data_IF_553159834351
#
_entry.id   IF_553159834351
#
_cell.length_a   1.000
_cell.length_b   1.000
_cell.length_c   1.000
_cell.angle_alpha   90.00
_cell.angle_beta   90.00
_cell.angle_gamma   90.00
#
_symmetry.space_group_name_H-M   'P 1'
#
loop_
_entity.id
_entity.type
_entity.pdbx_description
1 polymer ?
#
# COMPACT_ATOMS: atom_id res chain seq x y z
N UNK A 1 30.27 0.26 -76.60
CA UNK A 1 29.22 1.76 -77.00
C UNK A 1 27.75 1.71 -76.39
N UNK A 2 27.25 1.07 -75.61
CA UNK A 2 27.15 2.25 -74.41
C UNK A 2 26.15 3.24 -74.58
N UNK A 3 25.25 3.45 -73.39
CA UNK A 3 24.52 4.29 -72.94
C UNK A 3 23.53 4.47 -73.38
N UNK A 4 22.54 3.82 -73.14
CA UNK A 4 21.40 4.75 -72.74
C UNK A 4 19.94 3.99 -71.82
N UNK A 5 20.41 2.76 -71.36
CA UNK A 5 19.96 2.32 -70.41
C UNK A 5 19.90 2.96 -69.24
N UNK A 6 18.91 4.47 -69.28
CA UNK A 6 19.02 4.90 -67.67
C UNK A 6 18.05 6.18 -68.25
N UNK A 7 16.89 5.77 -68.07
CA UNK A 7 15.66 6.49 -67.83
C UNK A 7 14.94 6.19 -67.12
N UNK A 8 14.96 6.11 -65.71
CA UNK A 8 14.47 5.73 -64.29
C UNK A 8 12.82 5.31 -64.01
N UNK A 9 12.91 4.10 -63.64
CA UNK A 9 12.02 3.84 -62.91
C UNK A 9 11.56 5.49 -62.00
N UNK A 10 10.31 5.67 -62.15
CA UNK A 10 9.48 6.07 -60.96
C UNK A 10 8.42 5.16 -60.10
N UNK A 11 9.13 4.54 -59.54
CA UNK A 11 8.27 3.93 -58.42
C UNK A 11 7.17 4.94 -58.18
N UNK A 12 5.94 4.67 -58.25
CA UNK A 12 4.82 5.18 -57.36
C UNK A 12 5.10 4.19 -55.82
N UNK A 13 6.17 4.63 -55.42
CA UNK A 13 6.35 3.95 -54.13
C UNK A 13 4.76 4.46 -53.49
N UNK A 14 3.85 3.52 -53.23
CA UNK A 14 3.00 3.56 -52.27
C UNK A 14 3.18 3.67 -50.84
N UNK A 15 2.82 5.17 -50.43
CA UNK A 15 3.18 5.56 -49.16
C UNK A 15 2.05 4.79 -48.21
N UNK A 16 2.18 3.48 -47.79
CA UNK A 16 1.74 2.97 -46.75
C UNK A 16 2.03 3.93 -45.66
N UNK A 17 1.41 4.87 -44.90
CA UNK A 17 0.77 5.59 -43.84
C UNK A 17 0.87 4.24 -42.68
N UNK A 18 1.56 3.65 -42.21
CA UNK A 18 1.63 2.28 -40.78
C UNK A 18 1.51 3.91 -40.28
N UNK A 19 0.70 4.15 -39.31
CA UNK A 19 -0.45 4.93 -38.27
C UNK A 19 0.30 3.59 -37.38
N UNK A 20 1.27 3.80 -36.57
CA UNK A 20 2.09 3.39 -35.18
C UNK A 20 0.80 3.27 -34.67
N UNK A 21 0.28 2.11 -34.36
CA UNK A 21 -1.08 2.25 -33.38
C UNK A 21 0.10 2.25 -31.86
N UNK A 22 -0.27 3.77 -31.30
CA UNK A 22 0.00 3.96 -29.98
C UNK A 22 -0.90 3.77 -28.93
N UNK A 23 0.11 3.15 -27.61
CA UNK A 23 -1.00 2.64 -26.71
C UNK A 23 -2.35 3.92 -26.42
N UNK A 24 -2.22 4.55 -26.16
CA UNK A 24 -3.22 5.81 -26.14
C UNK A 24 -4.50 5.95 -27.13
N UNK A 25 -4.04 5.46 -28.44
CA UNK A 25 -5.12 4.90 -29.33
C UNK A 25 -6.42 3.72 -29.15
N UNK A 26 -5.92 2.84 -27.95
CA UNK A 26 -6.81 1.98 -27.33
C UNK A 26 -7.76 2.48 -26.17
N UNK A 27 -9.11 2.35 -26.35
CA UNK A 27 -9.90 1.84 -26.11
C UNK A 27 -9.93 1.71 -24.46
N UNK A 28 -10.35 2.89 -23.35
CA UNK A 28 -10.08 3.54 -21.89
C UNK A 28 -10.21 1.43 -21.48
N UNK A 29 -10.99 0.63 -21.70
CA UNK A 29 -11.80 -0.43 -20.76
C UNK A 29 -10.43 -1.66 -21.15
N UNK A 30 -9.71 -1.30 -22.08
CA UNK A 30 -8.12 -2.36 -22.83
C UNK A 30 -7.42 -1.70 -22.19
N UNK A 31 -7.06 -0.48 -22.22
CA UNK A 31 -5.87 -0.04 -21.28
C UNK A 31 -6.29 -0.53 -19.68
N UNK A 32 -7.52 -0.37 -19.12
CA UNK A 32 -7.52 0.04 -17.88
C UNK A 32 -7.07 -1.95 -17.63
N UNK A 33 -7.35 -3.20 -18.38
CA UNK A 33 -7.49 -4.63 -18.30
C UNK A 33 -5.78 -4.09 -18.66
N UNK A 34 -4.90 -3.72 -19.38
CA UNK A 34 -3.76 -4.08 -19.10
C UNK A 34 -2.58 -3.38 -18.47
N UNK A 35 -3.02 -2.32 -18.15
CA UNK A 35 -2.99 -1.59 -16.57
C UNK A 35 -2.71 -2.33 -15.35
N UNK A 36 -3.88 -3.31 -15.10
CA UNK A 36 -3.87 -4.03 -13.71
C UNK A 36 -3.46 -5.75 -14.05
N UNK A 37 -2.44 -5.56 -15.50
CA UNK A 37 -1.25 -7.19 -15.53
C UNK A 37 0.04 -6.73 -14.92
N UNK A 38 0.07 -5.23 -15.15
CA UNK A 38 1.70 -4.21 -15.11
C UNK A 38 2.10 -4.41 -13.46
N UNK A 39 2.99 -5.06 -13.04
CA UNK A 39 4.44 -5.00 -12.46
C UNK A 39 3.31 -3.61 -11.54
N UNK A 40 3.07 -3.46 -10.15
CA UNK A 40 3.45 -2.13 -9.59
C UNK A 40 4.58 -0.89 -9.52
N UNK A 41 6.13 -1.43 -9.65
CA UNK A 41 6.66 -1.11 -10.42
C UNK A 41 6.69 0.01 -11.06
N UNK A 42 6.32 -0.77 -12.20
CA UNK A 42 6.45 -0.31 -13.83
C UNK A 42 5.07 0.54 -13.53
N UNK A 43 4.26 0.50 -12.81
CA UNK A 43 3.07 1.62 -12.66
C UNK A 43 2.95 2.76 -11.76
N UNK A 44 4.27 2.76 -11.18
CA UNK A 44 4.75 3.61 -10.57
C UNK A 44 6.02 4.63 -11.47
N UNK A 45 6.66 4.12 -12.26
CA UNK A 45 7.18 4.63 -13.60
C UNK A 45 6.35 5.40 -14.34
N UNK A 46 5.49 4.70 -15.34
CA UNK A 46 4.36 5.07 -15.72
C UNK A 46 3.68 6.34 -15.68
N UNK A 47 4.05 6.36 -14.02
CA UNK A 47 3.27 7.93 -13.05
C UNK A 47 3.98 9.11 -13.68
N UNK A 48 5.13 8.74 -13.76
CA UNK A 48 6.14 10.02 -14.17
C UNK A 48 5.54 10.72 -15.57
N UNK A 49 4.89 10.31 -15.95
CA UNK A 49 4.16 10.97 -17.71
C UNK A 49 3.12 11.91 -17.13
N UNK A 50 2.77 12.58 -17.93
CA UNK A 50 2.04 13.69 -17.04
C UNK A 50 0.82 12.82 -17.57
N UNK A 51 0.37 12.62 -19.11
CA UNK A 51 -0.43 12.06 -19.81
C UNK A 51 -1.09 10.61 -18.89
N UNK A 52 -0.48 9.74 -18.16
CA UNK A 52 -1.05 9.08 -17.22
C UNK A 52 -0.72 8.63 -16.02
N UNK A 53 -0.05 10.04 -15.75
CA UNK A 53 -0.11 10.29 -14.15
C UNK A 53 -1.44 9.91 -13.05
N UNK A 54 -2.69 10.78 -13.78
CA UNK A 54 -3.78 10.18 -13.18
C UNK A 54 -4.18 9.38 -13.41
N UNK A 55 -4.07 8.69 -14.23
CA UNK A 55 -4.52 7.05 -14.33
C UNK A 55 -3.88 6.05 -13.42
N UNK A 56 -2.55 5.95 -13.45
CA UNK A 56 -1.64 5.23 -12.88
C UNK A 56 -1.27 5.64 -10.99
N UNK A 57 -2.10 6.76 -11.23
CA UNK A 57 -2.36 7.34 -9.68
C UNK A 57 -3.16 6.50 -8.96
N UNK A 58 -4.47 6.40 -10.12
CA UNK A 58 -5.61 5.69 -9.43
C UNK A 58 -5.73 4.20 -8.92
N UNK A 59 -4.56 3.47 -10.25
CA UNK A 59 -4.04 2.08 -10.07
C UNK A 59 -3.34 1.84 -8.76
N UNK A 60 -2.39 2.23 -8.29
CA UNK A 60 -1.87 2.74 -7.27
C UNK A 60 -2.57 2.23 -6.34
N UNK A 61 -3.78 3.68 -6.07
CA UNK A 61 -4.44 3.30 -5.28
C UNK A 61 -5.32 2.27 -4.69
N UNK A 62 -5.55 1.80 -6.04
CA UNK A 62 -6.31 0.18 -6.67
C UNK A 62 -5.90 -0.81 -5.95
N UNK A 63 -4.40 -1.03 -5.97
CA UNK A 63 -3.70 -2.24 -6.37
C UNK A 63 -2.59 -2.15 -5.03
N UNK A 64 -2.12 -1.13 -4.81
CA UNK A 64 -0.65 -1.09 -4.19
C UNK A 64 -1.27 -1.50 -2.44
N UNK A 65 -0.27 -2.42 -2.34
CA UNK A 65 -0.46 -1.93 -0.30
C UNK A 65 -0.06 -0.56 0.10
N UNK A 66 -0.59 0.08 1.25
CA UNK A 66 -0.14 0.99 1.78
C UNK A 66 0.04 0.61 3.23
N UNK A 67 1.69 1.16 3.82
CA UNK A 67 1.88 0.70 5.41
C UNK A 67 1.77 1.48 6.37
N UNK A 68 1.21 0.91 7.43
CA UNK A 68 1.06 2.09 8.63
C UNK A 68 1.53 1.82 9.72
N UNK A 69 2.59 2.41 10.54
CA UNK A 69 3.18 2.02 11.50
C UNK A 69 2.43 3.09 12.37
N UNK A 70 1.82 2.14 13.66
CA UNK A 70 1.46 2.77 15.05
C UNK A 70 2.44 3.10 15.84
N UNK A 71 2.67 3.99 16.46
CA UNK A 71 3.66 4.65 17.30
C UNK A 71 3.14 4.15 18.67
N UNK A 72 4.52 3.57 19.28
CA UNK A 72 4.42 2.79 20.65
C UNK A 72 5.26 3.73 21.71
N UNK A 73 4.30 4.60 22.31
CA UNK A 73 5.30 5.30 23.11
C UNK A 73 6.48 4.89 24.27
N UNK A 74 6.10 3.49 24.52
CA UNK A 74 7.14 2.66 25.28
C UNK A 74 8.40 2.02 24.66
N UNK A 75 8.27 2.12 23.53
CA UNK A 75 8.91 1.42 22.34
C UNK A 75 9.83 1.94 21.87
N UNK A 76 11.35 2.10 22.41
CA UNK A 76 12.04 2.55 21.82
C UNK A 76 12.56 1.55 20.55
N UNK A 77 13.22 2.35 19.41
CA UNK A 77 13.58 1.42 18.21
C UNK A 77 14.94 0.85 18.72
N UNK A 78 15.08 0.31 19.79
CA UNK A 78 16.18 -0.46 20.04
C UNK A 78 16.27 -1.36 18.64
N UNK A 79 17.28 -1.68 18.16
CA UNK A 79 17.68 -2.49 16.72
C UNK A 79 17.82 -3.73 17.00
N UNK A 80 17.11 -4.49 16.99
CA UNK A 80 16.47 -5.72 17.47
C UNK A 80 16.84 -6.02 16.39
N UNK A 81 18.52 -6.75 16.01
CA UNK A 81 18.97 -7.66 14.66
C UNK A 81 18.60 -8.67 14.32
N UNK A 82 16.72 -8.59 14.44
CA UNK A 82 16.11 -9.61 14.23
C UNK A 82 15.38 -10.03 13.00
N UNK A 83 16.25 -9.49 11.96
CA UNK A 83 16.58 -9.24 10.17
C UNK A 83 15.45 -9.21 9.41
N UNK A 84 13.94 -8.69 10.52
CA UNK A 84 13.14 -8.58 9.74
C UNK A 84 12.68 -7.30 8.90
N UNK A 85 13.98 -6.70 8.17
CA UNK A 85 13.50 -5.03 7.55
C UNK A 85 12.49 -4.87 7.31
N UNK A 86 11.33 -5.66 6.72
CA UNK A 86 10.00 -4.85 6.75
C UNK A 86 9.25 -4.54 7.83
N UNK A 87 9.12 -5.08 8.80
CA UNK A 87 8.75 -4.13 10.02
C UNK A 87 8.56 -2.79 10.34
N UNK A 88 9.92 -2.38 9.93
CA UNK A 88 9.84 -0.64 9.87
C UNK A 88 9.66 0.13 8.79
N UNK A 89 9.24 -0.91 7.74
CA UNK A 89 8.65 0.05 6.49
C UNK A 89 7.44 0.50 6.46
N UNK A 90 7.06 2.20 6.46
CA UNK A 90 6.12 2.18 6.45
C UNK A 90 5.97 3.82 7.20
N UNK A 91 4.45 4.03 7.04
CA UNK A 91 4.46 5.69 7.41
C UNK A 91 3.86 5.61 8.78
N UNK A 92 4.70 6.83 10.00
CA UNK A 92 4.21 6.50 11.00
C UNK A 92 2.48 7.18 11.49
N UNK A 93 1.82 7.04 12.00
CA UNK A 93 -0.11 7.26 12.06
C UNK A 93 0.25 8.48 12.76
N UNK A 94 1.38 8.89 13.62
CA UNK A 94 1.60 10.20 14.34
C UNK A 94 2.03 11.17 12.61
N UNK A 95 2.38 10.73 12.10
CA UNK A 95 2.83 11.50 10.86
C UNK A 95 1.50 11.96 9.87
N UNK A 96 1.11 10.71 9.54
CA UNK A 96 -0.44 11.30 9.31
C UNK A 96 -1.09 11.72 9.75
N UNK A 97 -1.63 11.39 10.89
CA UNK A 97 -1.96 12.61 11.77
C UNK A 97 -1.79 13.90 11.82
N UNK A 98 -0.46 14.42 11.18
CA UNK A 98 0.01 15.77 11.22
C UNK A 98 -0.08 16.42 10.22
N UNK A 99 -0.64 16.00 9.03
CA UNK A 99 -0.50 16.07 8.12
C UNK A 99 -2.39 15.63 7.43
N UNK A 100 -2.98 17.13 6.88
CA UNK A 100 -4.11 16.95 6.24
C UNK A 100 -4.30 16.00 4.87
N UNK A 101 -2.73 17.14 4.49
CA UNK A 101 -2.71 15.89 2.57
C UNK A 101 -2.13 14.67 2.81
N UNK A 102 -1.64 14.18 3.74
CA UNK A 102 -0.86 12.93 4.05
C UNK A 102 -2.56 11.56 4.10
N UNK A 103 -3.21 12.52 5.57
CA UNK A 103 -4.28 11.41 5.74
C UNK A 103 -5.54 11.06 4.52
N UNK A 104 -5.51 12.47 3.70
CA UNK A 104 -6.84 12.42 2.59
C UNK A 104 -5.81 11.47 1.31
N UNK A 105 -4.60 11.42 1.38
CA UNK A 105 -3.83 10.58 0.16
C UNK A 105 -3.86 9.01 0.79
N UNK A 106 -3.50 8.83 2.07
CA UNK A 106 -3.66 7.62 2.60
C UNK A 106 -4.97 6.92 2.35
N UNK A 107 -6.36 8.08 3.11
CA UNK A 107 -7.38 7.02 2.86
C UNK A 107 -8.03 7.13 1.24
N UNK A 108 -7.41 7.06 0.33
CA UNK A 108 -7.88 6.66 -0.84
C UNK A 108 -7.27 5.74 -1.17
N UNK A 109 -6.21 4.78 -0.47
CA UNK A 109 -5.72 3.19 -0.95
C UNK A 109 -6.90 2.34 -0.49
N UNK A 110 -7.01 1.04 -1.20
CA UNK A 110 -7.63 -0.34 -0.62
C UNK A 110 -7.23 -1.44 -0.45
N UNK A 111 -5.81 -1.46 -0.17
CA UNK A 111 -5.24 -2.81 0.95
C UNK A 111 -4.31 -2.22 1.50
N UNK A 112 -4.22 -1.76 2.58
CA UNK A 112 -3.39 -1.52 4.11
C UNK A 112 -2.38 -3.00 4.82
N UNK A 113 -1.57 -2.52 5.17
CA UNK A 113 -0.87 -3.12 6.08
C UNK A 113 -0.67 -2.56 7.12
N UNK A 114 -1.09 -3.04 8.45
CA UNK A 114 -1.12 -1.89 10.01
C UNK A 114 0.17 -2.97 11.02
N UNK A 115 1.12 -2.06 11.13
CA UNK A 115 1.98 -2.83 11.76
C UNK A 115 1.74 -2.07 13.58
N UNK A 116 1.52 -3.27 14.27
CA UNK A 116 1.47 -2.59 15.57
C UNK A 116 2.24 -3.19 16.83
N UNK A 117 3.15 -2.64 17.17
CA UNK A 117 3.98 -2.77 17.83
C UNK A 117 3.25 -2.87 19.62
N UNK A 118 3.46 -3.81 20.57
CA UNK A 118 3.08 -3.93 21.88
C UNK A 118 4.19 -4.97 22.79
N UNK A 119 4.16 -3.32 23.76
CA UNK A 119 5.40 -3.21 24.81
C UNK A 119 4.53 -4.15 25.73
N UNK A 120 3.68 -3.67 26.26
CA UNK A 120 2.72 -3.79 27.48
C UNK A 120 1.22 -3.62 26.25
N UNK A 121 0.73 -4.76 26.43
CA UNK A 121 -0.57 -4.77 26.57
C UNK A 121 -1.76 -3.45 26.53
N UNK A 122 -1.72 -3.68 27.71
CA UNK A 122 -2.66 -2.28 28.27
C UNK A 122 -2.20 -0.63 27.60
N UNK A 123 -0.78 -0.55 28.09
CA UNK A 123 -0.65 1.02 27.28
C UNK A 123 -0.18 1.33 26.04
N UNK A 124 -0.02 0.22 25.41
CA UNK A 124 -0.23 -0.20 23.93
C UNK A 124 -1.20 0.05 23.03
N UNK A 125 -2.40 -0.66 23.52
CA UNK A 125 -3.79 -0.61 23.58
C UNK A 125 -4.50 0.71 24.06
N UNK A 126 -3.94 1.48 24.66
CA UNK A 126 -4.52 2.92 24.78
C UNK A 126 -3.96 3.82 24.33
N UNK A 127 -2.68 3.56 23.72
CA UNK A 127 -1.94 4.36 22.95
C UNK A 127 -2.70 4.54 21.45
N UNK A 128 -3.06 3.19 20.92
CA UNK A 128 -3.69 2.70 19.63
C UNK A 128 -5.25 3.71 19.79
N UNK A 129 -5.85 3.43 20.82
CA UNK A 129 -7.08 4.76 20.88
C UNK A 129 -7.15 5.82 20.69
N UNK A 130 -5.82 6.50 21.02
CA UNK A 130 -5.79 7.78 20.96
C UNK A 130 -5.88 7.69 19.55
N UNK A 131 -5.29 7.45 18.58
CA UNK A 131 -5.63 7.47 17.22
C UNK A 131 -7.13 7.14 16.32
N UNK A 132 -7.51 6.74 17.23
CA UNK A 132 -8.93 6.37 16.86
C UNK A 132 -9.80 7.20 15.63
N UNK A 133 -10.20 8.63 15.85
CA UNK A 133 -10.50 9.72 15.02
C UNK A 133 -9.69 9.37 13.69
N UNK A 134 -8.33 9.39 13.44
CA UNK A 134 -7.70 9.09 12.28
C UNK A 134 -8.14 7.69 11.58
N UNK A 135 -7.93 6.53 12.50
CA UNK A 135 -8.32 5.15 11.95
C UNK A 135 -9.92 5.26 11.45
N UNK A 136 -10.81 5.57 12.13
CA UNK A 136 -12.19 6.28 11.86
C UNK A 136 -11.92 6.48 10.21
N UNK A 137 -11.34 7.96 10.13
CA UNK A 137 -11.14 8.85 8.66
C UNK A 137 -10.89 7.94 8.11
N UNK A 138 -9.86 6.96 7.95
CA UNK A 138 -9.25 6.34 7.08
C UNK A 138 -10.39 4.59 6.58
N UNK A 139 -10.42 4.29 7.40
CA UNK A 139 -10.88 2.88 7.91
C UNK A 139 -13.03 2.64 7.76
N UNK A 140 -13.40 4.01 8.46
CA UNK A 140 -14.61 4.05 8.08
C UNK A 140 -15.67 4.28 7.03
N UNK A 141 -15.60 3.45 6.03
CA UNK A 141 -16.07 4.18 4.43
C UNK A 141 -16.96 3.44 4.28
N UNK A 142 -17.61 3.96 2.98
CA UNK A 142 -18.97 3.38 2.35
C UNK A 142 -18.51 2.00 1.69
N UNK A 143 -17.13 1.87 1.45
CA UNK A 143 -16.33 0.96 0.21
C UNK A 143 -15.46 0.08 1.13
N UNK A 144 -15.52 -1.10 0.68
CA UNK A 144 -14.64 -2.10 1.63
C UNK A 144 -13.31 -1.76 1.18
N UNK A 145 -12.46 -2.30 2.24
CA UNK A 145 -10.95 -2.07 2.34
C UNK A 145 -10.34 -3.57 2.70
N UNK A 146 -9.14 -4.14 2.27
CA UNK A 146 -8.19 -4.99 2.99
C UNK A 146 -7.50 -4.50 3.68
N UNK A 147 -7.37 -4.84 5.17
CA UNK A 147 -6.60 -4.86 6.01
C UNK A 147 -6.40 -5.78 6.88
N UNK A 148 -4.35 -5.60 6.65
CA UNK A 148 -3.59 -6.49 7.44
C UNK A 148 -3.31 -6.18 8.51
N UNK A 149 -3.17 -6.96 9.62
CA UNK A 149 -2.94 -6.56 10.77
C UNK A 149 -1.79 -7.59 11.17
N UNK A 150 -0.75 -6.98 11.77
CA UNK A 150 0.62 -7.12 12.01
C UNK A 150 0.72 -6.78 13.45
N UNK A 151 0.41 -7.75 14.20
CA UNK A 151 0.70 -7.90 15.49
C UNK A 151 1.53 -8.20 15.94
N UNK A 152 2.58 -6.88 16.80
CA UNK A 152 3.88 -7.95 16.95
C UNK A 152 4.23 -7.76 18.78
N UNK A 153 4.22 -8.89 19.44
CA UNK A 153 3.67 -8.53 20.90
C UNK A 153 5.11 -8.96 21.36
N UNK A 154 6.38 -7.89 21.95
CA UNK A 154 7.29 -7.87 22.60
C UNK A 154 6.61 -8.93 24.06
N UNK A 155 7.20 -9.73 24.34
CA UNK A 155 7.48 -10.15 25.84
C UNK A 155 8.25 -10.65 26.56
N UNK A 156 8.47 -10.77 27.74
CA UNK A 156 9.76 -11.59 28.72
C UNK A 156 9.29 -12.03 29.41
N UNK A 157 9.47 -13.24 30.29
CA UNK A 157 9.28 -14.15 31.09
C UNK A 157 8.39 -13.34 32.10
N UNK A 158 9.04 -12.28 32.88
CA UNK A 158 8.20 -11.01 33.37
C UNK A 158 6.71 -10.79 33.17
N UNK A 159 6.49 -10.69 32.11
CA UNK A 159 5.26 -10.25 31.56
C UNK A 159 5.01 -11.36 30.40
N UNK A 160 5.09 -12.70 30.26
CA UNK A 160 4.54 -13.84 29.40
C UNK A 160 2.65 -13.52 29.92
N UNK A 161 2.58 -13.12 30.54
CA UNK A 161 1.01 -12.94 30.83
C UNK A 161 0.17 -11.81 29.62
N UNK A 162 0.98 -10.63 29.20
CA UNK A 162 0.86 -9.84 28.36
C UNK A 162 0.52 -10.51 26.72
N UNK A 163 0.87 -12.18 26.61
CA UNK A 163 0.71 -12.98 25.59
C UNK A 163 -0.40 -13.28 25.51
N UNK A 164 -1.09 -13.88 26.86
CA UNK A 164 -2.68 -14.02 27.72
C UNK A 164 -3.62 -13.27 26.88
N UNK A 165 -3.18 -11.80 27.54
CA UNK A 165 -4.29 -10.64 27.17
C UNK A 165 -4.06 -10.48 26.12
N UNK A 166 -3.53 -10.08 25.10
CA UNK A 166 -3.20 -9.92 23.88
C UNK A 166 -3.77 -10.55 22.85
N UNK A 167 -3.47 -12.36 23.00
CA UNK A 167 -4.57 -13.07 22.23
C UNK A 167 -6.04 -12.97 22.98
N UNK A 168 -6.57 -12.97 24.12
CA UNK A 168 -7.91 -12.66 24.78
C UNK A 168 -8.49 -11.65 23.99
N UNK A 169 -8.03 -10.21 23.43
CA UNK A 169 -8.37 -8.75 23.48
C UNK A 169 -7.92 -8.82 21.82
N UNK A 170 -7.26 -9.60 21.22
CA UNK A 170 -6.35 -8.86 19.99
C UNK A 170 -7.87 -8.78 19.08
N UNK A 171 -9.29 -8.87 19.37
CA UNK A 171 -10.90 -8.72 18.70
C UNK A 171 -10.71 -7.32 18.56
N UNK A 172 -10.92 -6.31 19.91
CA UNK A 172 -10.44 -5.06 20.21
C UNK A 172 -9.80 -4.52 19.16
N UNK A 173 -8.44 -4.75 18.99
CA UNK A 173 -7.70 -4.10 17.79
C UNK A 173 -8.16 -4.15 16.61
N UNK A 174 -8.62 -5.29 16.22
CA UNK A 174 -9.56 -5.90 15.14
C UNK A 174 -10.47 -5.23 14.95
N UNK A 175 -11.22 -5.00 15.71
CA UNK A 175 -12.20 -4.10 15.23
C UNK A 175 -12.51 -2.45 15.16
N UNK A 176 -11.35 -2.06 15.62
CA UNK A 176 -11.06 -0.78 15.51
C UNK A 176 -10.89 -0.33 13.58
N UNK A 177 -10.18 -1.68 13.20
CA UNK A 177 -9.69 -1.60 11.72
C UNK A 177 -11.04 -2.18 10.66
N UNK A 178 -11.76 -2.63 11.59
CA UNK A 178 -13.09 -3.13 10.81
C UNK A 178 -14.43 -2.90 11.22
N UNK A 179 -14.67 -1.31 11.57
CA UNK A 179 -15.57 -0.60 11.75
C UNK A 179 -17.01 -1.05 10.94
N UNK A 180 -18.26 -1.56 11.25
CA UNK A 180 -19.27 -2.54 11.12
C UNK A 180 -19.03 -3.62 10.50
N UNK A 181 -17.68 -4.39 10.45
CA UNK A 181 -17.77 -5.46 9.63
C UNK A 181 -17.39 -5.11 8.18
N UNK A 182 -17.30 -3.86 7.74
CA UNK A 182 -17.57 -3.74 5.98
C UNK A 182 -16.13 -4.12 5.67
N UNK A 183 -15.09 -3.89 6.18
CA UNK A 183 -13.38 -3.90 5.93
C UNK A 183 -13.59 -5.60 5.85
N UNK A 184 -12.69 -6.57 5.10
CA UNK A 184 -11.70 -7.50 4.85
C UNK A 184 -10.86 -7.13 5.90
N UNK A 185 -10.79 -7.99 7.22
CA UNK A 185 -9.35 -7.80 8.47
C UNK A 185 -8.71 -9.14 7.77
N UNK A 186 -7.51 -9.27 8.11
CA UNK A 186 -6.79 -10.45 8.68
C UNK A 186 -5.86 -10.16 9.87
N UNK A 187 -5.53 -11.34 10.60
CA UNK A 187 -4.36 -10.38 11.87
C UNK A 187 -3.63 -11.59 12.04
N UNK A 188 -2.66 -11.30 11.68
CA UNK A 188 -0.83 -11.80 11.83
C UNK A 188 -0.33 -11.48 13.40
N UNK A 189 -0.22 -12.45 14.13
CA UNK A 189 0.12 -12.39 15.50
C UNK A 189 1.47 -12.71 15.73
N UNK A 190 2.69 -12.22 15.87
CA UNK A 190 3.73 -12.51 15.75
C UNK A 190 4.68 -12.14 17.71
N UNK A 191 5.37 -13.10 17.73
CA UNK A 191 5.59 -13.56 19.49
C UNK A 191 7.39 -12.81 19.58
N UNK A 192 7.38 -11.56 20.12
CA UNK A 192 9.24 -11.75 19.70
C UNK A 192 9.37 -11.66 21.53
N UNK A 193 10.40 -12.78 21.71
CA UNK A 193 11.17 -12.67 23.04
C UNK A 193 11.91 -11.73 23.20
N UNK A 194 12.02 -10.63 23.92
CA UNK A 194 12.92 -9.42 24.34
C UNK A 194 13.79 -10.38 25.93
N UNK A 195 15.51 -10.93 25.48
CA UNK A 195 15.90 -10.95 26.45
C UNK A 195 15.87 -10.46 27.89
#
# INVERSE_FOLDING_TARGET
MDQLSRQHQHQHQQHYCYHSLQLQDLPCEVLEQVYDYLPLSTVKQLRLYPDLATTMQQQIYKHAEYSILIDDKDYKDEIDDDGDEDYHKGHRISQIQNSEYTSKNVARFNHYRVNITLSDFKSSVDNLLQYEPLINAIFDRSRSVTVKLVVILHYSLNRFTDVKDCLANIDIISKLFNPNGCNVCSVDLRLNKKS
#
